data_IF_898309835881
#
_entry.id   IF_898309835881
#
_cell.length_a   1.000
_cell.length_b   1.000
_cell.length_c   1.000
_cell.angle_alpha   90.00
_cell.angle_beta   90.00
_cell.angle_gamma   90.00
#
_symmetry.space_group_name_H-M   'P 1'
#
loop_
_entity.id
_entity.type
_entity.pdbx_description
1 polymer ?
#
# COMPACT_ATOMS: atom_id res chain seq x y z
N UNK A 1 -13.69 -2.74 2.82
CA UNK A 1 -13.10 -2.70 1.67
C UNK A 1 -12.20 -1.34 1.71
N UNK A 2 -10.55 -1.77 2.21
CA UNK A 2 -9.80 -0.62 2.62
C UNK A 2 -9.17 -0.42 1.16
N UNK A 3 -9.65 1.00 1.20
CA UNK A 3 -8.82 1.78 -0.53
C UNK A 3 -7.51 2.25 0.01
N UNK A 4 -6.94 1.14 -0.70
CA UNK A 4 -5.24 1.57 -0.89
C UNK A 4 -5.05 2.39 -1.97
N UNK A 5 -4.71 3.82 -0.99
CA UNK A 5 -5.05 5.21 -2.30
C UNK A 5 -3.44 5.21 -2.45
N UNK A 6 -2.36 4.63 -3.63
CA UNK A 6 -1.65 5.13 -4.37
C UNK A 6 -1.31 6.48 -4.65
N UNK A 7 -0.89 7.37 -3.86
CA UNK A 7 -0.51 8.62 -4.23
C UNK A 7 0.30 9.12 -5.23
N UNK A 8 0.35 9.23 -6.98
CA UNK A 8 1.30 9.46 -7.77
C UNK A 8 2.62 10.77 -7.31
N UNK A 9 3.95 10.32 -6.93
CA UNK A 9 4.64 10.80 -6.91
C UNK A 9 5.55 11.28 -8.12
N UNK A 10 5.71 12.62 -8.29
CA UNK A 10 6.61 12.79 -9.78
C UNK A 10 8.00 13.93 -8.56
N UNK A 11 8.65 12.99 -8.74
CA UNK A 11 10.25 14.02 -8.44
C UNK A 11 11.67 14.21 -9.12
N UNK A 12 12.01 15.22 -9.45
CA UNK A 12 13.16 15.20 -10.18
C UNK A 12 14.31 14.17 -9.40
N UNK A 13 15.29 13.81 -10.42
CA UNK A 13 16.55 13.68 -10.03
C UNK A 13 17.56 13.64 -11.25
N UNK A 14 18.71 13.43 -11.15
CA UNK A 14 19.40 13.52 -11.48
C UNK A 14 20.14 12.27 -12.78
N UNK A 15 20.62 12.57 -13.96
CA UNK A 15 20.70 11.31 -14.93
C UNK A 15 21.86 10.47 -14.35
N UNK A 16 22.74 10.78 -13.56
CA UNK A 16 23.78 9.38 -12.76
C UNK A 16 23.15 8.91 -11.81
N UNK A 17 22.27 9.55 -11.25
CA UNK A 17 21.24 8.77 -9.99
C UNK A 17 20.06 7.85 -10.86
N UNK A 18 19.32 8.17 -12.00
CA UNK A 18 18.64 7.32 -12.47
C UNK A 18 19.28 6.15 -13.25
N UNK A 19 20.60 6.08 -13.86
CA UNK A 19 21.53 5.49 -14.36
C UNK A 19 21.72 4.85 -13.56
N UNK A 20 22.46 4.71 -12.14
CA UNK A 20 22.83 3.79 -11.16
C UNK A 20 21.84 3.09 -10.67
N UNK A 21 20.51 4.01 -10.15
CA UNK A 21 19.16 3.79 -10.20
C UNK A 21 18.65 1.98 -11.05
N UNK A 22 19.03 1.93 -12.50
CA UNK A 22 18.59 1.44 -13.53
C UNK A 22 19.68 0.22 -13.06
N UNK A 23 21.22 0.06 -12.79
CA UNK A 23 22.00 -0.63 -12.74
C UNK A 23 21.71 -1.62 -11.59
N UNK A 24 20.99 -1.11 -10.49
CA UNK A 24 20.74 -1.86 -9.67
C UNK A 24 19.78 -2.54 -9.33
N UNK A 25 18.52 -1.70 -10.06
CA UNK A 25 16.87 -2.78 -10.23
C UNK A 25 16.92 -3.40 -11.21
N UNK A 26 18.23 -3.94 -12.17
CA UNK A 26 18.32 -4.52 -13.12
C UNK A 26 19.24 -5.75 -11.98
N UNK A 27 20.10 -5.54 -11.14
CA UNK A 27 21.15 -6.43 -10.44
C UNK A 27 20.03 -7.49 -9.53
N UNK A 28 18.95 -6.44 -8.94
CA UNK A 28 17.81 -7.05 -8.03
C UNK A 28 16.61 -7.75 -8.68
N UNK A 29 16.31 -7.41 -9.62
CA UNK A 29 15.12 -8.46 -10.57
C UNK A 29 13.41 -7.32 -10.37
N UNK A 30 13.81 -5.69 -9.73
CA UNK A 30 12.54 -4.89 -9.37
C UNK A 30 12.86 -3.90 -10.63
N UNK A 31 11.79 -3.27 -10.25
CA UNK A 31 11.12 -1.97 -11.27
C UNK A 31 12.26 -0.79 -10.37
N UNK A 32 12.43 0.11 -11.31
CA UNK A 32 12.89 1.51 -10.13
C UNK A 32 12.53 1.85 -9.35
N UNK A 33 11.07 1.91 -9.42
CA UNK A 33 9.77 2.76 -8.94
C UNK A 33 9.72 1.99 -7.53
N UNK A 34 9.80 0.36 -7.87
CA UNK A 34 9.66 -0.60 -6.37
C UNK A 34 10.84 -0.25 -5.37
N UNK A 35 12.02 -0.18 -6.04
CA UNK A 35 13.57 -0.34 -5.76
C UNK A 35 13.36 1.41 -4.46
N UNK A 36 13.15 2.23 -5.29
CA UNK A 36 13.09 3.56 -4.53
C UNK A 36 11.75 3.62 -3.08
N UNK A 37 10.98 2.85 -3.21
CA UNK A 37 9.89 2.82 -2.65
C UNK A 37 10.69 2.08 -1.08
N UNK A 38 11.52 1.43 -1.63
CA UNK A 38 12.45 0.18 -0.89
C UNK A 38 13.33 0.76 0.14
N UNK A 39 13.89 1.67 -0.48
CA UNK A 39 14.87 2.62 -0.47
C UNK A 39 14.37 3.85 0.85
N UNK A 40 13.76 4.50 0.63
CA UNK A 40 12.78 5.05 1.44
C UNK A 40 12.23 4.46 2.56
N UNK A 41 11.45 3.52 2.16
CA UNK A 41 11.02 2.51 3.22
C UNK A 41 11.65 1.96 4.62
N UNK A 42 13.44 1.72 4.55
CA UNK A 42 14.33 1.70 5.12
C UNK A 42 14.87 2.70 5.76
N UNK A 43 14.85 4.12 4.83
CA UNK A 43 15.52 4.71 5.48
C UNK A 43 14.76 5.83 6.43
N UNK A 44 13.49 5.65 6.42
CA UNK A 44 12.62 6.17 6.58
C UNK A 44 12.14 5.70 7.92
N UNK A 45 12.25 4.53 8.16
CA UNK A 45 12.06 3.61 9.12
C UNK A 45 10.13 3.57 8.79
N UNK A 46 9.85 3.54 7.93
CA UNK A 46 7.97 3.70 7.78
C UNK A 46 7.69 1.85 8.27
N UNK A 47 6.62 2.14 8.92
CA UNK A 47 6.52 0.74 9.06
C UNK A 47 6.11 0.33 7.76
N UNK A 48 6.40 -1.07 7.56
CA UNK A 48 6.16 -1.94 6.40
C UNK A 48 4.96 -2.45 5.86
N UNK A 49 4.03 -2.79 5.24
CA UNK A 49 2.50 -3.06 4.79
C UNK A 49 2.72 -3.93 5.91
N UNK A 50 1.25 -3.52 7.14
CA UNK A 50 0.99 -4.55 7.95
C UNK A 50 1.09 -6.03 7.49
N UNK A 51 1.49 -7.22 8.46
CA UNK A 51 0.72 -8.61 7.54
C UNK A 51 -0.73 -8.39 7.53
N UNK A 52 -1.38 -7.82 8.81
CA UNK A 52 -2.65 -8.17 8.04
C UNK A 52 -3.26 -7.38 6.96
N UNK A 53 -2.68 -6.28 6.56
CA UNK A 53 -3.67 -5.84 5.25
C UNK A 53 -3.83 -6.91 4.17
N UNK A 54 -2.69 -7.83 4.02
CA UNK A 54 -3.03 -9.14 3.41
C UNK A 54 -3.82 -9.57 3.39
N UNK A 55 -4.74 -9.93 4.84
CA UNK A 55 -5.55 -10.81 4.87
C UNK A 55 -7.22 -9.70 4.61
N UNK A 56 -7.06 -8.76 4.51
CA UNK A 56 -8.32 -8.12 4.68
C UNK A 56 -8.65 -8.43 3.26
N UNK A 57 -10.25 -8.84 3.60
CA UNK A 57 -11.04 -9.23 1.75
C UNK A 57 -10.57 -11.00 1.64
N UNK A 58 -9.83 -11.76 2.37
CA UNK A 58 -9.35 -13.09 2.24
C UNK A 58 -10.64 -14.02 2.79
N UNK A 59 -11.30 -12.96 4.13
CA UNK A 59 -12.72 -13.79 4.38
C UNK A 59 -13.76 -13.78 3.35
N UNK A 60 -14.45 -14.46 2.92
CA UNK A 60 -15.75 -14.60 2.06
C UNK A 60 -16.70 -14.13 3.22
N UNK A 61 -16.91 -13.25 3.87
CA UNK A 61 -18.12 -13.18 4.65
C UNK A 61 -19.14 -13.16 3.81
N UNK A 62 -20.55 -13.76 3.86
CA UNK A 62 -21.76 -13.24 2.94
C UNK A 62 -21.83 -11.98 3.23
N UNK A 63 -22.18 -11.29 2.14
CA UNK A 63 -22.80 -9.81 2.91
C UNK A 63 -24.05 -9.87 3.28
N UNK A 64 -25.15 -10.84 3.48
CA UNK A 64 -25.71 -10.60 4.19
C UNK A 64 -25.45 -10.97 6.25
N UNK A 65 -24.31 -11.04 6.74
CA UNK A 65 -23.95 -10.55 7.92
C UNK A 65 -23.79 -8.81 7.97
N UNK A 66 -23.80 -8.27 7.19
CA UNK A 66 -23.32 -7.05 7.36
C UNK A 66 -24.60 -6.35 7.86
N UNK A 67 -24.67 -6.06 9.16
CA UNK A 67 -25.77 -5.83 9.70
C UNK A 67 -25.06 -4.07 9.45
N UNK A 68 -25.99 -2.48 9.04
CA UNK A 68 -25.12 -1.78 8.68
C UNK A 68 -24.38 -0.92 10.12
N UNK A 69 -23.67 -0.57 10.28
CA UNK A 69 -22.85 0.38 11.57
C UNK A 69 -24.09 1.03 11.55
N UNK A 70 -24.77 1.50 10.73
CA UNK A 70 -25.81 2.62 11.61
C UNK A 70 -26.98 1.90 12.42
N UNK A 71 -27.67 0.54 12.03
CA UNK A 71 -28.57 0.11 12.96
C UNK A 71 -27.60 -0.62 14.16
N UNK A 72 -26.46 -0.77 14.49
CA UNK A 72 -25.76 -1.06 15.41
C UNK A 72 -25.42 0.09 16.56
N UNK A 73 -25.16 1.12 15.76
CA UNK A 73 -24.33 2.36 16.69
C UNK A 73 -25.94 3.37 17.12
N UNK A 74 -26.79 3.19 16.33
CA UNK A 74 -27.80 4.48 16.49
C UNK A 74 -29.47 3.95 16.89
N UNK A 75 -29.44 2.69 16.74
CA UNK A 75 -31.00 1.60 16.85
C UNK A 75 -31.26 2.11 16.28
N UNK A 76 -32.30 0.88 15.64
CA UNK A 76 -33.75 0.91 14.74
C UNK A 76 -34.67 2.06 15.38
N UNK A 77 -34.78 3.46 14.73
CA UNK A 77 -35.39 4.37 14.49
C UNK A 77 -36.44 3.74 13.94
N UNK A 78 -37.50 3.34 14.05
CA UNK A 78 -38.59 3.24 13.52
C UNK A 78 -39.24 3.05 12.04
#
# INVERSE_FOLDING_TARGET
>A
MISLSSVGLQIYIEEDVDQALGVEARRQRKSKAALIREYLADRLRAPGPDPVDAFIGSFDGDPDLSASVDDVVYGSTG
#
